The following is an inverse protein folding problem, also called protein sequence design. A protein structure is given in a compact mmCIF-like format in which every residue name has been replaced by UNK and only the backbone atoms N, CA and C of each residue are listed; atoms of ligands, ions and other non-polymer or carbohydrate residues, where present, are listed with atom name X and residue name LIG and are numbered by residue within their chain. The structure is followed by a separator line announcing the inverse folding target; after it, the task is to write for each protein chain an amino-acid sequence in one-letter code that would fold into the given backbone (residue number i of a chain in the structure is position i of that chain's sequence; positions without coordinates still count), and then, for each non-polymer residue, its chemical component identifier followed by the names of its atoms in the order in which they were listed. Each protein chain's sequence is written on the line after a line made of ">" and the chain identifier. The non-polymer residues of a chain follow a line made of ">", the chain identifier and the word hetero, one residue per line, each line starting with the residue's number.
data_IF_746202504538
#
_entry.id   IF_746202504538
#
_cell.length_a   1.000
_cell.length_b   1.000
_cell.length_c   1.000
_cell.angle_alpha   90.00
_cell.angle_beta   90.00
_cell.angle_gamma   90.00
#
_symmetry.space_group_name_H-M   'P 1'
#
loop_
_entity.id
_entity.type
_entity.pdbx_description
1 polymer ?
#
# COMPACT_ATOMS: atom_id res chain seq x y z
N UNK A 1 16.42 14.60 7.38
CA UNK A 1 17.57 14.23 8.62
C UNK A 1 16.60 14.18 9.64
N UNK A 2 17.40 13.28 10.70
CA UNK A 2 17.73 12.13 10.53
C UNK A 2 16.77 10.73 11.19
N UNK A 3 17.65 9.30 10.95
CA UNK A 3 16.77 8.04 11.56
C UNK A 3 17.19 8.39 12.37
N UNK A 4 15.92 7.63 13.09
CA UNK A 4 16.01 7.02 14.49
C UNK A 4 15.63 5.40 14.33
N UNK A 5 17.10 4.37 14.73
CA UNK A 5 17.00 3.19 15.00
C UNK A 5 16.16 2.22 16.14
N UNK A 6 15.52 1.19 15.41
CA UNK A 6 14.80 0.33 17.18
C UNK A 6 16.21 -0.17 17.23
N UNK A 7 15.88 -0.63 18.56
CA UNK A 7 17.02 -1.13 19.50
C UNK A 7 16.24 -2.32 20.30
N UNK A 8 16.58 -3.90 19.90
CA UNK A 8 16.35 -4.98 20.60
C UNK A 8 17.40 -4.71 21.57
N UNK A 9 17.03 -5.45 22.87
CA UNK A 9 17.90 -5.49 23.86
C UNK A 9 17.64 -7.36 24.35
N UNK A 10 18.64 -8.04 24.10
CA UNK A 10 19.19 -9.25 24.36
C UNK A 10 19.70 -9.91 25.45
N UNK A 11 19.56 -9.81 26.86
CA UNK A 11 20.90 -9.84 28.31
C UNK A 11 21.92 -10.90 27.58
N UNK A 12 22.89 -10.83 28.01
CA UNK A 12 24.21 -11.82 28.22
C UNK A 12 24.38 -12.26 29.53
N UNK A 13 24.76 -13.12 30.21
CA UNK A 13 25.66 -13.20 31.12
C UNK A 13 27.25 -13.66 31.05
N UNK A 14 28.14 -13.21 31.61
CA UNK A 14 28.89 -13.54 32.27
C UNK A 14 30.49 -14.66 31.53
N UNK A 15 31.56 -14.86 32.11
CA UNK A 15 32.35 -14.27 32.66
C UNK A 15 33.86 -14.28 32.00
N UNK A 16 35.30 -14.41 32.33
CA UNK A 16 35.92 -13.66 33.22
C UNK A 16 36.98 -13.09 32.25
N UNK A 17 37.63 -12.19 33.04
CA UNK A 17 38.52 -11.34 32.76
C UNK A 17 40.04 -11.83 33.18
N UNK A 18 41.17 -11.64 32.77
CA UNK A 18 42.20 -10.77 33.46
C UNK A 18 43.69 -11.57 33.08
N UNK A 19 44.75 -10.75 32.79
CA UNK A 19 45.83 -10.02 33.22
C UNK A 19 46.66 -9.02 32.96
N UNK A 20 46.58 -7.84 32.83
CA UNK A 20 47.15 -7.15 33.23
C UNK A 20 48.98 -7.42 32.86
N UNK A 21 49.09 -6.30 32.23
CA UNK A 21 50.80 -5.72 32.36
C UNK A 21 50.91 -4.55 31.78
N UNK A 22 51.88 -3.56 32.80
CA UNK A 22 51.56 -1.99 32.85
C UNK A 22 53.01 -1.69 34.10
N UNK A 23 54.07 -2.04 33.67
CA UNK A 23 55.03 -1.04 34.88
C UNK A 23 55.69 -0.37 33.91
N UNK A 24 56.43 1.14 35.01
CA UNK A 24 56.82 2.01 33.93
C UNK A 24 58.50 1.86 33.49
N UNK A 25 58.75 3.47 33.57
CA UNK A 25 60.01 3.49 33.06
C UNK A 25 60.99 4.18 33.77
N UNK A 26 62.28 3.70 34.48
CA UNK A 26 63.64 4.61 35.34
C UNK A 26 64.87 4.31 35.28
N UNK A 27 65.53 4.67 34.69
CA UNK A 27 66.89 5.44 35.00
C UNK A 27 68.13 4.57 34.84
N UNK A 28 69.15 5.08 33.97
CA UNK A 28 70.63 5.43 34.04
C UNK A 28 71.86 4.14 34.03
N UNK A 29 72.72 4.86 33.29
CA UNK A 29 74.57 4.93 33.23
C UNK A 29 74.70 3.50 33.30
N UNK A 30 75.95 3.87 31.90
CA UNK A 30 77.53 3.43 31.79
C UNK A 30 78.17 2.12 32.18
N UNK A 31 79.25 1.91 31.24
CA UNK A 31 80.54 1.63 30.67
C UNK A 31 80.64 0.31 30.41
N UNK A 32 81.13 -0.26 29.27
CA UNK A 32 82.36 -0.90 28.32
C UNK A 32 83.31 -1.58 29.58
N UNK A 33 83.82 -2.69 29.07
CA UNK A 33 84.64 -3.60 28.33
C UNK A 33 84.40 -5.31 28.00
N UNK A 34 84.28 -5.62 26.80
CA UNK A 34 84.64 -7.23 26.79
C UNK A 34 85.62 -8.19 27.45
N UNK A 35 85.03 -9.34 27.38
CA UNK A 35 85.96 -9.97 27.03
C UNK A 35 85.71 -11.29 26.56
N UNK A 36 86.27 -12.23 25.49
CA UNK A 36 86.23 -12.87 24.56
C UNK A 36 85.77 -14.35 25.00
N UNK A 37 84.81 -14.86 24.52
CA UNK A 37 84.79 -16.55 24.91
C UNK A 37 84.71 -17.48 23.37
N UNK A 38 85.42 -18.17 22.96
CA UNK A 38 85.56 -18.74 21.78
C UNK A 38 84.68 -20.21 22.31
N UNK A 39 83.38 -20.30 21.76
CA UNK A 39 82.12 -21.43 21.61
C UNK A 39 81.92 -21.95 20.17
N UNK A 40 82.16 -22.95 20.14
CA UNK A 40 82.20 -24.14 19.25
C UNK A 40 80.83 -23.59 18.02
N UNK A 41 80.56 -23.94 17.13
CA UNK A 41 79.53 -24.20 16.16
C UNK A 41 78.58 -24.61 16.30
N UNK A 42 77.30 -24.11 16.19
CA UNK A 42 76.46 -25.62 16.15
C UNK A 42 75.87 -25.90 14.54
N UNK A 43 75.86 -27.15 14.36
CA UNK A 43 74.99 -27.90 12.70
C UNK A 43 73.71 -27.09 13.01
N UNK A 44 73.77 -26.60 12.23
CA UNK A 44 72.30 -25.83 11.83
C UNK A 44 71.31 -26.64 11.21
N UNK A 45 69.95 -27.17 12.13
CA UNK A 45 69.36 -27.81 11.36
C UNK A 45 68.13 -27.00 10.60
N UNK A 46 68.38 -27.15 9.34
CA UNK A 46 67.18 -26.67 8.71
C UNK A 46 65.93 -27.05 8.29
N UNK A 47 65.07 -26.12 9.58
CA UNK A 47 63.66 -26.49 9.30
C UNK A 47 63.15 -25.95 7.91
N UNK A 48 62.57 -26.68 6.94
CA UNK A 48 62.01 -26.52 5.56
C UNK A 48 60.54 -26.19 6.11
N UNK A 49 59.83 -24.51 6.00
CA UNK A 49 58.95 -23.96 5.79
C UNK A 49 57.96 -24.88 4.78
N UNK A 50 56.77 -25.87 5.02
CA UNK A 50 56.14 -26.17 4.36
C UNK A 50 54.67 -25.49 3.88
N UNK A 51 55.36 -23.90 3.19
CA UNK A 51 54.43 -22.96 3.52
C UNK A 51 52.84 -23.11 3.17
N UNK A 52 52.50 -22.14 3.90
CA UNK A 52 50.84 -22.07 4.22
C UNK A 52 50.31 -22.02 2.70
N UNK A 53 49.34 -23.53 2.21
CA UNK A 53 48.38 -23.15 1.09
C UNK A 53 47.39 -22.83 1.31
N UNK A 54 46.72 -21.93 1.18
CA UNK A 54 45.30 -21.38 1.46
C UNK A 54 45.27 -20.04 0.99
N UNK A 55 45.01 -19.34 -0.44
CA UNK A 55 44.68 -18.16 -0.88
C UNK A 55 43.09 -18.27 -0.22
N UNK A 56 42.60 -18.20 1.14
CA UNK A 56 41.38 -17.52 0.85
C UNK A 56 40.57 -16.08 0.16
N UNK A 57 40.78 -16.28 -1.07
CA UNK A 57 40.00 -15.29 -1.47
C UNK A 57 39.09 -14.58 -0.92
N UNK A 58 38.91 -13.44 -0.20
CA UNK A 58 37.73 -12.76 0.40
C UNK A 58 36.11 -12.53 -0.91
N UNK A 59 35.81 -13.18 -0.57
CA UNK A 59 34.57 -12.76 -1.80
C UNK A 59 33.74 -11.75 -1.26
N UNK A 60 33.95 -10.49 -2.14
CA UNK A 60 33.73 -8.92 -2.08
C UNK A 60 32.49 -8.98 -3.21
N UNK A 61 30.88 -9.25 -2.57
CA UNK A 61 30.08 -9.22 -3.18
C UNK A 61 29.87 -8.18 -3.91
N UNK A 62 29.85 -8.07 -5.04
CA UNK A 62 29.65 -6.26 -5.59
C UNK A 62 28.04 -5.93 -4.82
N UNK A 63 28.60 -4.44 -4.59
CA UNK A 63 27.43 -3.86 -3.78
C UNK A 63 26.31 -3.59 -4.69
N UNK A 64 24.91 -4.38 -4.14
CA UNK A 64 24.01 -4.53 -4.80
C UNK A 64 23.32 -3.28 -5.45
N UNK A 65 23.32 -1.99 -4.70
CA UNK A 65 23.33 -0.79 -5.49
C UNK A 65 24.18 -0.33 -6.61
N UNK A 66 25.25 -0.89 -7.00
CA UNK A 66 25.92 -0.25 -7.61
C UNK A 66 25.61 -1.51 -9.10
N UNK A 67 24.96 -2.62 -8.61
CA UNK A 67 24.86 -3.47 -9.59
C UNK A 67 23.73 -3.25 -10.53
N UNK A 68 22.30 -2.65 -9.25
CA UNK A 68 21.20 -1.51 -10.14
C UNK A 68 21.61 -1.01 -11.02
N UNK A 69 22.11 -0.10 -10.17
CA UNK A 69 22.63 1.37 -10.59
C UNK A 69 23.11 1.52 -12.50
N UNK A 70 24.20 0.17 -12.56
CA UNK A 70 24.86 -0.10 -13.69
C UNK A 70 23.45 -0.97 -14.91
N UNK A 71 22.68 -1.57 -14.12
CA UNK A 71 21.92 -1.99 -14.89
C UNK A 71 20.29 -0.77 -15.36
N UNK A 72 20.60 0.12 -14.18
CA UNK A 72 19.43 1.68 -15.06
C UNK A 72 20.13 2.14 -16.21
N UNK A 73 21.85 2.34 -15.90
CA UNK A 73 22.31 2.82 -16.51
C UNK A 73 22.05 2.30 -18.49
N UNK A 74 22.48 1.04 -18.20
CA UNK A 74 22.51 0.61 -19.66
C UNK A 74 21.28 0.85 -20.06
N UNK A 75 19.88 0.79 -19.24
CA UNK A 75 18.90 0.51 -19.84
C UNK A 75 18.23 2.08 -20.36
N UNK A 76 18.92 2.75 -19.39
CA UNK A 76 19.28 4.50 -19.79
C UNK A 76 19.65 4.87 -21.17
N UNK A 77 21.00 4.54 -21.01
CA UNK A 77 21.55 4.56 -22.43
C UNK A 77 20.99 3.69 -23.77
N UNK A 78 20.61 3.10 -23.68
CA UNK A 78 19.47 2.10 -24.43
C UNK A 78 18.08 2.72 -24.85
N UNK A 79 17.98 3.75 -23.84
CA UNK A 79 16.72 4.21 -23.92
C UNK A 79 15.36 3.34 -23.84
N UNK A 80 15.78 2.52 -23.30
CA UNK A 80 14.79 0.97 -22.25
C UNK A 80 13.91 1.53 -21.68
N UNK A 81 14.81 2.33 -20.93
CA UNK A 81 14.21 2.62 -19.57
C UNK A 81 12.97 3.84 -20.08
N UNK A 82 13.92 4.79 -20.78
CA UNK A 82 12.38 5.57 -20.77
C UNK A 82 11.23 4.99 -21.33
N UNK A 83 11.73 4.38 -23.13
CA UNK A 83 10.08 3.68 -23.08
C UNK A 83 9.30 2.48 -22.48
N UNK A 84 10.16 1.38 -21.46
CA UNK A 84 9.45 1.42 -20.31
C UNK A 84 8.30 2.04 -19.16
N UNK A 85 9.20 3.21 -19.05
CA UNK A 85 8.15 4.36 -18.52
C UNK A 85 7.26 4.76 -19.18
N UNK A 86 7.61 5.28 -20.67
CA UNK A 86 6.04 5.74 -21.60
C UNK A 86 5.38 4.71 -20.99
N UNK A 87 5.86 3.58 -21.18
CA UNK A 87 4.49 2.77 -21.58
C UNK A 87 3.49 2.18 -20.14
N UNK A 88 4.40 2.36 -19.12
CA UNK A 88 3.81 2.78 -17.42
C UNK A 88 3.07 2.99 -17.50
N UNK A 89 3.74 4.71 -18.14
CA UNK A 89 2.92 6.17 -18.06
C UNK A 89 1.13 5.85 -19.08
N UNK A 90 1.37 5.22 -19.82
CA UNK A 90 0.58 5.15 -21.14
C UNK A 90 -0.53 3.97 -20.28
N UNK A 91 -0.08 3.03 -19.58
CA UNK A 91 -0.85 1.92 -19.13
C UNK A 91 -1.79 2.78 -18.11
N UNK A 92 -1.30 3.38 -17.21
CA UNK A 92 -1.69 4.58 -15.88
C UNK A 92 -2.32 5.49 -16.52
N UNK A 93 -2.59 6.26 -17.83
CA UNK A 93 -3.42 7.21 -18.11
C UNK A 93 -4.36 6.71 -18.98
N UNK A 94 -4.51 5.14 -19.49
CA UNK A 94 -5.85 4.42 -20.17
C UNK A 94 -6.39 3.74 -18.61
N UNK A 95 -5.85 3.38 -17.77
CA UNK A 95 -6.44 2.61 -17.00
C UNK A 95 -7.22 3.55 -15.51
N UNK A 96 -6.90 5.07 -15.81
CA UNK A 96 -7.79 6.00 -15.57
C UNK A 96 -8.48 6.37 -16.11
N UNK A 97 -8.40 6.42 -17.70
CA UNK A 97 -9.92 6.41 -18.43
C UNK A 97 -10.67 5.74 -18.33
N UNK A 98 -10.12 4.29 -18.63
CA UNK A 98 -10.87 3.00 -18.51
C UNK A 98 -10.92 2.01 -17.44
N UNK A 99 -11.00 2.49 -16.13
CA UNK A 99 -10.94 1.35 -14.94
C UNK A 99 -12.17 0.36 -15.71
N UNK A 100 -11.02 -0.83 -15.02
CA UNK A 100 -11.95 -2.18 -14.78
C UNK A 100 -13.60 -2.28 -13.99
N UNK A 101 -14.21 -3.02 -14.90
CA UNK A 101 -15.83 -2.91 -14.07
C UNK A 101 -15.87 -3.46 -13.28
N UNK A 102 -16.46 -3.30 -12.08
CA UNK A 102 -16.80 -3.95 -10.59
C UNK A 102 -17.57 -5.24 -10.72
N UNK A 103 -16.82 -6.38 -10.44
CA UNK A 103 -17.66 -7.82 -10.91
C UNK A 103 -18.93 -8.21 -10.44
N UNK A 104 -20.11 -9.02 -10.74
CA UNK A 104 -21.11 -9.34 -10.35
C UNK A 104 -22.09 -8.14 -10.45
N UNK A 105 -22.13 -6.98 -10.75
CA UNK A 105 -22.99 -6.12 -11.53
C UNK A 105 -24.38 -6.64 -12.46
N UNK A 106 -25.43 -6.37 -12.23
CA UNK A 106 -26.46 -6.65 -12.89
C UNK A 106 -27.27 -5.15 -13.21
N UNK A 107 -28.19 -5.71 -14.37
CA UNK A 107 -28.92 -3.97 -14.14
C UNK A 107 -30.07 -4.39 -13.08
N UNK A 108 -30.95 -3.31 -12.43
CA UNK A 108 -32.00 -3.86 -11.33
C UNK A 108 -33.21 -4.46 -11.83
N UNK A 109 -34.31 -5.09 -12.09
CA UNK A 109 -35.05 -5.90 -12.77
C UNK A 109 -36.29 -5.37 -12.16
N UNK A 110 -36.25 -4.90 -10.39
CA UNK A 110 -37.45 -4.36 -9.51
C UNK A 110 -37.07 -3.41 -8.55
N UNK A 111 -38.21 -2.89 -7.98
CA UNK A 111 -37.74 -1.88 -7.11
C UNK A 111 -37.23 -2.49 -5.90
N UNK A 112 -35.93 -2.59 -5.04
CA UNK A 112 -35.96 -3.60 -3.78
C UNK A 112 -35.41 -2.31 -2.78
N UNK A 113 -35.71 -2.05 -1.15
CA UNK A 113 -35.59 -1.47 -0.36
C UNK A 113 -34.72 -2.38 0.76
N UNK A 114 -33.55 -1.75 1.38
CA UNK A 114 -33.26 -2.20 2.53
C UNK A 114 -32.65 -1.23 3.57
N UNK A 115 -32.12 -1.80 5.04
CA UNK A 115 -31.70 -0.69 5.46
C UNK A 115 -30.30 -1.77 5.39
N UNK A 116 -29.04 -0.71 5.97
CA UNK A 116 -27.74 -1.66 6.35
C UNK A 116 -27.25 -0.51 7.40
N UNK A 117 -26.63 -1.32 7.92
CA UNK A 117 -26.06 -0.87 9.50
C UNK A 117 -24.54 -0.46 9.18
N UNK A 118 -23.77 0.68 8.61
CA UNK A 118 -22.62 0.60 8.35
C UNK A 118 -21.76 0.48 9.61
N UNK A 119 -22.00 0.66 11.07
CA UNK A 119 -21.37 0.22 12.20
C UNK A 119 -20.57 -0.78 11.90
N UNK A 120 -18.67 -0.65 12.27
CA UNK A 120 -18.15 -1.48 12.30
C UNK A 120 -17.12 -1.80 13.77
N UNK A 121 -16.59 -3.24 13.46
CA UNK A 121 -16.05 -3.04 15.24
C UNK A 121 -14.78 -3.04 14.44
N UNK A 122 -13.75 -2.31 15.77
CA UNK A 122 -12.33 -1.96 15.09
C UNK A 122 -11.70 -3.84 15.64
N UNK A 123 -10.99 -4.51 14.81
CA UNK A 123 -9.95 -5.52 15.08
C UNK A 123 -8.57 -5.14 16.01
N UNK A 124 -8.55 -4.32 15.68
CA UNK A 124 -7.30 -3.48 16.03
C UNK A 124 -7.07 -2.20 16.48
N UNK A 125 -5.89 -1.81 17.93
CA UNK A 125 -5.74 -0.36 18.05
C UNK A 125 -5.61 0.34 16.82
N UNK A 126 -5.82 1.42 17.07
CA UNK A 126 -5.87 2.32 15.81
C UNK A 126 -4.73 3.40 16.84
N UNK A 127 -4.18 3.91 16.14
CA UNK A 127 -3.39 4.72 16.78
C UNK A 127 -3.30 6.14 15.88
N UNK A 128 -2.42 7.36 16.57
CA UNK A 128 -2.23 8.30 15.69
C UNK A 128 -1.26 8.78 15.30
N UNK A 129 -0.72 9.70 14.71
CA UNK A 129 0.59 9.75 13.80
C UNK A 129 1.69 9.99 15.35
N UNK A 130 1.17 10.51 16.57
CA UNK A 130 2.09 10.89 17.46
C UNK A 130 2.49 9.35 18.51
N UNK A 131 1.74 8.28 18.41
CA UNK A 131 1.53 7.32 18.95
C UNK A 131 0.36 7.09 20.01
N UNK A 132 -0.34 8.47 20.14
CA UNK A 132 -1.63 8.92 20.75
C UNK A 132 -2.48 7.19 20.45
N UNK A 133 -3.36 6.70 21.18
CA UNK A 133 -4.23 5.48 20.94
C UNK A 133 -5.77 6.15 20.71
N UNK A 134 -5.89 6.50 19.03
CA UNK A 134 -7.30 7.01 18.88
C UNK A 134 -8.50 5.96 19.35
N UNK A 135 -8.62 4.68 18.91
CA UNK A 135 -9.60 3.99 19.62
C UNK A 135 -8.68 2.42 19.48
N UNK A 136 -9.18 1.93 20.47
CA UNK A 136 -8.98 0.77 21.02
C UNK A 136 -9.52 -0.51 20.07
N UNK A 137 -9.04 -1.62 20.05
CA UNK A 137 -9.75 -2.41 19.64
C UNK A 137 -10.98 -3.12 20.26
N UNK A 138 -11.78 -3.61 19.26
CA UNK A 138 -12.99 -4.16 19.73
C UNK A 138 -14.16 -2.70 19.66
N UNK A 139 -13.61 -1.70 19.97
CA UNK A 139 -14.29 -0.73 19.25
C UNK A 139 -15.51 -0.67 18.52
N UNK A 140 -16.65 -0.31 18.99
CA UNK A 140 -17.79 -0.21 17.91
C UNK A 140 -17.98 1.38 16.98
N UNK A 141 -17.81 1.44 15.95
CA UNK A 141 -17.93 2.89 15.27
C UNK A 141 -18.43 3.00 14.39
N UNK A 142 -19.79 3.65 14.39
CA UNK A 142 -20.59 4.36 13.06
C UNK A 142 -20.24 5.66 12.40
N UNK A 143 -19.80 5.47 11.39
CA UNK A 143 -18.87 6.47 10.09
C UNK A 143 -20.03 7.56 10.43
N UNK A 144 -21.49 7.03 10.05
CA UNK A 144 -22.48 8.34 10.29
C UNK A 144 -23.00 8.52 11.87
N UNK A 145 -21.79 8.48 12.51
CA UNK A 145 -22.11 9.23 14.13
C UNK A 145 -20.95 10.52 14.34
N UNK A 146 -20.11 10.02 14.01
CA UNK A 146 -18.79 11.31 13.77
C UNK A 146 -18.59 12.09 12.74
N UNK A 147 -18.84 11.28 11.34
CA UNK A 147 -18.96 11.87 9.99
C UNK A 147 -20.45 12.38 9.75
N UNK A 148 -21.07 13.69 10.07
CA UNK A 148 -21.05 14.24 9.52
C UNK A 148 -20.44 14.40 8.04
N UNK A 149 -21.28 14.16 7.24
CA UNK A 149 -20.52 13.81 5.87
C UNK A 149 -19.86 15.13 5.31
N UNK A 150 -18.90 15.46 5.66
CA UNK A 150 -18.74 16.76 5.90
C UNK A 150 -18.18 17.85 4.49
N UNK A 151 -19.00 18.62 4.08
CA UNK A 151 -18.89 19.15 2.78
C UNK A 151 -20.12 18.39 1.75
N UNK A 152 -21.09 17.49 1.76
CA UNK A 152 -21.64 17.03 1.19
C UNK A 152 -23.12 15.95 1.32
N UNK A 153 -23.67 16.00 1.87
CA UNK A 153 -25.00 15.75 2.09
C UNK A 153 -25.65 14.97 1.05
N UNK A 154 -24.90 14.58 0.45
CA UNK A 154 -25.40 14.42 -0.95
C UNK A 154 -25.47 12.87 -1.15
N UNK A 155 -26.94 12.03 -1.43
CA UNK A 155 -26.94 10.45 -1.73
C UNK A 155 -25.93 9.80 -2.50
N UNK A 156 -25.75 8.74 -2.60
CA UNK A 156 -24.93 8.16 -3.06
C UNK A 156 -25.55 7.99 -4.45
N UNK A 157 -25.46 7.63 -5.88
CA UNK A 157 -25.83 6.74 -7.03
C UNK A 157 -25.02 5.83 -7.10
N UNK A 158 -25.28 4.92 -7.02
CA UNK A 158 -24.38 3.65 -7.62
C UNK A 158 -24.79 3.20 -9.12
N UNK A 159 -24.29 3.82 -10.62
CA UNK A 159 -25.13 3.46 -11.73
C UNK A 159 -23.81 2.74 -13.00
N UNK A 160 -24.38 1.70 -13.68
CA UNK A 160 -23.08 1.60 -14.91
C UNK A 160 -23.38 2.44 -15.61
N UNK A 161 -21.89 3.21 -16.20
CA UNK A 161 -21.63 4.42 -16.48
C UNK A 161 -21.53 3.58 -18.38
N UNK A 162 -21.71 2.52 -18.53
CA UNK A 162 -21.86 2.01 -20.35
C UNK A 162 -23.21 2.06 -20.47
N UNK A 163 -24.36 2.11 -19.75
CA UNK A 163 -25.50 2.17 -20.11
C UNK A 163 -26.02 3.42 -19.67
N UNK A 164 -26.83 4.19 -21.09
CA UNK A 164 -26.60 5.85 -21.38
C UNK A 164 -27.87 6.12 -20.66
N UNK A 165 -28.87 4.73 -20.42
CA UNK A 165 -30.27 5.05 -19.39
C UNK A 165 -29.70 5.44 -18.29
N UNK A 166 -28.85 4.61 -17.15
CA UNK A 166 -28.63 4.84 -16.58
C UNK A 166 -28.01 6.18 -15.69
N UNK A 167 -27.51 6.77 -16.35
CA UNK A 167 -26.41 8.27 -16.87
C UNK A 167 -27.66 9.29 -16.71
N UNK A 168 -28.30 8.92 -17.71
CA UNK A 168 -29.49 10.14 -17.77
C UNK A 168 -30.66 10.09 -16.78
N UNK A 169 -30.70 8.96 -16.08
CA UNK A 169 -31.77 9.07 -14.76
C UNK A 169 -31.01 9.21 -13.65
N UNK A 170 -29.40 9.56 -13.86
CA UNK A 170 -29.03 9.77 -12.49
C UNK A 170 -28.82 11.10 -12.71
N UNK A 171 -28.48 11.70 -13.78
CA UNK A 171 -28.13 13.49 -13.88
C UNK A 171 -29.88 13.41 -13.94
N UNK A 172 -30.70 13.40 -14.19
CA UNK A 172 -32.13 14.04 -13.71
C UNK A 172 -32.57 14.21 -12.33
N UNK A 173 -31.99 14.00 -11.73
CA UNK A 173 -32.54 13.29 -10.06
C UNK A 173 -32.37 14.97 -9.76
N UNK A 174 -33.43 15.35 -9.02
CA UNK A 174 -33.30 16.92 -8.52
C UNK A 174 -32.75 17.16 -7.21
N UNK A 175 -32.45 15.87 -6.07
CA UNK A 175 -31.50 15.49 -4.96
C UNK A 175 -30.09 15.99 -5.82
N UNK A 176 -29.18 16.22 -5.06
CA UNK A 176 -27.68 16.94 -5.34
C UNK A 176 -27.08 15.42 -4.64
N UNK A 177 -26.70 14.73 -5.56
CA UNK A 177 -26.17 13.43 -5.14
C UNK A 177 -24.97 12.71 -5.84
N UNK A 178 -23.86 12.27 -5.64
CA UNK A 178 -22.71 11.73 -5.96
C UNK A 178 -23.02 10.47 -7.17
N UNK A 179 -22.35 10.79 -7.90
CA UNK A 179 -22.44 9.94 -9.06
C UNK A 179 -21.01 8.89 -8.96
N UNK A 180 -21.40 7.74 -8.70
CA UNK A 180 -20.36 6.67 -7.97
C UNK A 180 -20.27 5.24 -9.55
N UNK A 181 -19.66 5.41 -10.30
CA UNK A 181 -19.61 4.53 -11.12
C UNK A 181 -19.20 3.25 -10.65
N UNK A 182 -19.48 2.11 -11.29
CA UNK A 182 -19.10 0.75 -11.26
C UNK A 182 -19.25 0.42 -12.16
N UNK A 183 -18.95 0.63 -13.44
CA UNK A 183 -18.67 0.55 -14.66
C UNK A 183 -18.66 1.71 -15.80
N UNK A 184 -17.73 1.38 -16.96
CA UNK A 184 -17.59 2.65 -17.99
C UNK A 184 -16.48 3.95 -17.79
N UNK A 185 -16.44 5.05 -18.07
CA UNK A 185 -15.27 5.78 -18.25
C UNK A 185 -15.68 7.40 -17.77
N UNK A 186 -15.32 7.56 -16.32
CA UNK A 186 -15.72 8.12 -15.51
C UNK A 186 -15.37 9.75 -15.97
N UNK A 187 -14.29 9.59 -16.50
CA UNK A 187 -13.49 10.93 -16.88
C UNK A 187 -14.26 11.51 -18.35
N UNK A 188 -14.39 10.54 -19.42
CA UNK A 188 -15.36 10.92 -20.75
C UNK A 188 -16.78 11.60 -19.82
N UNK A 189 -17.67 10.99 -19.24
CA UNK A 189 -18.79 11.15 -18.61
C UNK A 189 -19.01 12.52 -18.13
N UNK A 190 -17.88 12.72 -17.24
CA UNK A 190 -17.38 14.40 -16.27
C UNK A 190 -17.55 15.07 -17.43
N UNK A 191 -16.42 14.74 -18.71
CA UNK A 191 -16.01 16.27 -19.25
C UNK A 191 -17.43 16.32 -20.18
N UNK A 192 -18.05 15.28 -20.52
CA UNK A 192 -19.49 15.48 -21.63
C UNK A 192 -21.02 16.31 -20.42
N UNK A 193 -20.80 15.92 -19.44
CA UNK A 193 -21.55 16.41 -18.73
C UNK A 193 -21.60 17.54 -18.00
N UNK A 194 -20.02 18.26 -17.59
CA UNK A 194 -19.54 19.10 -16.90
C UNK A 194 -20.02 18.67 -15.66
N UNK A 195 -20.10 17.80 -14.56
CA UNK A 195 -20.03 17.03 -13.53
C UNK A 195 -19.17 16.08 -12.79
N UNK A 196 -18.76 15.85 -12.01
CA UNK A 196 -17.92 15.08 -11.53
C UNK A 196 -18.80 13.63 -11.45
N UNK A 197 -18.06 12.53 -12.16
CA UNK A 197 -18.02 11.33 -12.21
C UNK A 197 -17.49 10.59 -11.06
N UNK A 198 -17.66 10.04 -10.12
CA UNK A 198 -16.45 8.76 -9.40
C UNK A 198 -16.43 7.72 -9.49
N UNK A 199 -15.60 6.69 -9.71
CA UNK A 199 -15.73 5.79 -9.91
C UNK A 199 -15.17 4.37 -8.30
N UNK A 200 -15.85 3.30 -7.95
CA UNK A 200 -15.43 2.78 -6.97
C UNK A 200 -14.40 1.36 -7.29
N UNK A 201 -13.01 2.11 -7.41
CA UNK A 201 -11.69 1.42 -7.57
C UNK A 201 -11.56 0.60 -6.81
N UNK A 202 -11.81 -0.91 -7.09
CA UNK A 202 -11.70 -2.05 -7.04
C UNK A 202 -13.29 -2.61 -5.75
N UNK A 203 -14.20 -1.88 -6.32
CA UNK A 203 -16.00 -2.35 -6.14
C UNK A 203 -15.65 -2.33 -4.67
N UNK A 204 -14.66 -1.80 -3.52
CA UNK A 204 -14.79 -1.66 -1.91
C UNK A 204 -16.67 -1.22 -1.64
N UNK A 205 -17.23 -0.16 -2.12
CA UNK A 205 -18.14 0.59 -1.63
C UNK A 205 -19.50 -0.93 -2.25
N UNK A 206 -19.27 -1.23 -3.33
CA UNK A 206 -20.13 -2.51 -4.15
C UNK A 206 -20.44 -3.20 -3.07
N UNK A 207 -19.26 -4.08 -2.71
CA UNK A 207 -18.88 -5.12 -1.63
C UNK A 207 -19.64 -4.98 -0.50
N UNK A 208 -18.80 -3.54 0.26
CA UNK A 208 -19.34 -3.13 1.93
C UNK A 208 -20.80 -3.02 1.58
N UNK A 209 -20.98 -2.15 0.71
CA UNK A 209 -22.73 -1.87 1.05
C UNK A 209 -23.60 -3.32 0.34
N UNK A 210 -22.94 -4.33 -0.56
CA UNK A 210 -23.79 -5.29 -1.11
C UNK A 210 -24.57 -4.98 -2.26
N UNK A 211 -23.74 -4.16 -3.17
CA UNK A 211 -24.35 -3.62 -4.55
C UNK A 211 -24.26 -5.09 -5.31
N UNK A 212 -25.67 -5.40 -5.46
CA UNK A 212 -25.35 -6.45 -6.76
C UNK A 212 -25.98 -6.02 -8.00
N UNK A 213 -26.73 -4.94 -7.85
CA UNK A 213 -27.63 -4.05 -9.00
C UNK A 213 -27.66 -2.63 -9.44
N UNK A 214 -27.14 -2.26 -10.54
CA UNK A 214 -28.15 -0.76 -10.62
C UNK A 214 -28.67 -0.71 -11.37
N UNK A 215 -29.61 0.66 -11.61
CA UNK A 215 -28.76 1.73 -10.32
C UNK A 215 -29.37 1.70 -8.76
N UNK A 216 -28.26 1.55 -8.11
CA UNK A 216 -28.58 1.70 -6.45
C UNK A 216 -28.84 3.12 -6.19
N UNK A 217 -29.04 3.44 -4.95
CA UNK A 217 -29.58 4.95 -4.01
C UNK A 217 -28.79 4.44 -2.68
N UNK A 218 -27.84 5.36 -2.26
CA UNK A 218 -27.80 5.12 -0.83
C UNK A 218 -28.07 6.62 -0.27
N UNK A 219 -29.39 6.50 0.79
CA UNK A 219 -29.84 7.75 1.66
C UNK A 219 -29.39 7.13 2.62
N UNK A 220 -29.06 8.54 3.51
CA UNK A 220 -28.80 8.38 5.21
C UNK A 220 -30.21 8.16 5.69
N UNK A 221 -30.25 7.45 6.57
CA UNK A 221 -31.64 7.12 7.37
C UNK A 221 -31.09 7.12 9.07
N UNK A 222 -30.86 8.49 9.34
CA UNK A 222 -30.21 8.65 10.99
C UNK A 222 -28.94 7.83 10.76
N UNK A 223 -28.71 6.78 11.64
CA UNK A 223 -27.43 6.07 11.90
C UNK A 223 -27.45 4.92 10.78
N UNK A 224 -28.26 4.50 9.50
CA UNK A 224 -28.21 3.65 9.14
C UNK A 224 -28.38 4.18 7.27
N UNK A 225 -28.13 3.68 6.63
CA UNK A 225 -28.01 3.79 5.72
C UNK A 225 -29.51 2.92 4.19
N UNK A 226 -30.26 3.68 4.04
CA UNK A 226 -31.37 2.94 3.17
C UNK A 226 -31.03 2.80 1.85
N UNK A 227 -30.72 1.37 1.55
CA UNK A 227 -30.42 1.22 -0.01
C UNK A 227 -31.81 1.06 -0.89
N UNK A 228 -31.60 1.47 -1.90
CA UNK A 228 -32.62 1.27 -2.81
C UNK A 228 -32.29 0.88 -4.55
N UNK A 229 -32.46 -0.06 -4.94
CA UNK A 229 -32.15 -0.78 -6.18
C UNK A 229 -33.63 0.17 -6.90
N UNK A 230 -33.48 0.51 -7.94
CA UNK A 230 -34.43 0.92 -9.01
C UNK A 230 -34.47 0.70 -10.43
N UNK A 231 -35.79 -0.37 -10.87
CA UNK A 231 -35.28 -0.53 -12.50
C UNK A 231 -35.30 0.43 -13.46
N UNK A 232 -34.69 0.90 -14.35
CA UNK A 232 -34.69 2.18 -14.69
C UNK A 232 -34.21 0.92 -16.89
N UNK A 233 -35.47 1.22 -17.06
CA UNK A 233 -35.81 1.02 -18.84
C UNK A 233 -35.28 1.97 -19.64
N UNK A 234 -34.66 1.82 -20.79
CA UNK A 234 -35.10 2.47 -21.85
C UNK A 234 -35.92 1.99 -22.75
N UNK A 235 -36.55 2.70 -23.98
CA UNK A 235 -37.87 3.21 -24.11
C UNK A 235 -38.05 1.58 -25.02
N UNK A 236 -37.31 0.91 -25.22
CA UNK A 236 -37.22 -0.37 -25.95
C UNK A 236 -37.77 -1.56 -24.75
N UNK A 237 -36.97 -1.58 -23.58
CA UNK A 237 -37.07 -2.61 -22.55
C UNK A 237 -37.99 -2.24 -21.53
N UNK A 238 -39.13 -1.62 -21.45
CA UNK A 238 -39.98 -1.28 -20.43
C UNK A 238 -40.62 -2.54 -20.17
N UNK A 239 -41.07 -3.49 -18.81
CA UNK A 239 -41.47 -4.62 -19.30
C UNK A 239 -43.37 -4.12 -18.96
N UNK A 240 -44.00 -5.07 -19.45
CA UNK A 240 -45.45 -4.57 -20.12
C UNK A 240 -46.09 -4.33 -18.64
N UNK A 241 -46.74 -3.42 -18.56
CA UNK A 241 -47.21 -2.93 -17.19
C UNK A 241 -47.86 -3.74 -16.85
N UNK A 242 -47.45 -4.33 -15.63
CA UNK A 242 -48.62 -5.50 -14.27
C UNK A 242 -49.81 -4.60 -14.76
N UNK A 243 -50.49 -5.66 -14.87
CA UNK A 243 -52.15 -5.57 -14.46
C UNK A 243 -51.95 -5.38 -13.01
N UNK A 244 -52.45 -4.63 -12.32
CA UNK A 244 -52.25 -3.93 -10.94
C UNK A 244 -53.24 -4.86 -10.01
N UNK A 245 -52.73 -5.77 -8.75
CA UNK A 245 -53.46 -6.30 -8.25
C UNK A 245 -54.72 -5.69 -7.50
N UNK A 246 -55.48 -5.93 -7.82
CA UNK A 246 -56.66 -5.27 -7.07
C UNK A 246 -56.45 -5.81 -4.99
N UNK A 247 -57.30 -5.01 -4.34
CA UNK A 247 -56.69 -4.89 -2.84
C UNK A 247 -57.39 -5.97 -1.97
#
# INVERSE_FOLDING_TARGET
>A
MIRGAVRFRHSSPDSVNSTHSGITPTHLLALVPAFILTAMPPIAASARDLGIRGATWIIAEPDFLSVIGGQLEILQDSGALDRELEKAAGRAIERMEEPEPVAGIAPARNRTTRLFDPTVKLETDVFGSDGTLIAAAGTRINPLEYSALTEDERDLVFIDGRRQVEVEWALGRDRPSKIVLLAGRPLDLARAHGRPFFFDQGGLFAERLGIHHTPTLALRDGFFLRLVEIPVYGDRERPPAGKGRPR
#
